data_IF_742982915114
#
_entry.id   IF_742982915114
#
_cell.length_a   1.000
_cell.length_b   1.000
_cell.length_c   1.000
_cell.angle_alpha   90.00
_cell.angle_beta   90.00
_cell.angle_gamma   90.00
#
_symmetry.space_group_name_H-M   'P 1'
#
loop_
_entity.id
_entity.type
_entity.pdbx_description
1 polymer ?
#
# COMPACT_ATOMS: atom_id res chain seq x y z
N UNK A 1 1.46 -0.27 16.96
CA UNK A 1 1.88 1.13 16.60
C UNK A 1 2.88 1.31 15.97
N UNK A 2 3.73 1.57 17.08
CA UNK A 2 5.32 1.61 17.17
C UNK A 2 6.22 0.74 15.87
N UNK A 3 5.59 -0.73 15.88
CA UNK A 3 6.42 -1.29 15.16
C UNK A 3 6.41 -1.18 13.44
N UNK A 4 4.68 -0.82 13.33
CA UNK A 4 4.55 -0.74 12.02
C UNK A 4 4.91 0.83 11.73
N UNK A 5 5.33 1.68 12.45
CA UNK A 5 5.92 3.01 12.28
C UNK A 5 7.51 3.25 12.12
N UNK A 6 8.35 1.55 12.65
CA UNK A 6 9.31 1.21 12.74
C UNK A 6 9.90 0.51 11.22
N UNK A 7 8.70 -0.71 10.58
CA UNK A 7 8.72 -0.70 9.45
C UNK A 7 8.34 0.24 8.59
N UNK A 8 7.78 1.17 8.64
CA UNK A 8 7.07 2.26 7.30
C UNK A 8 8.69 3.02 7.23
N UNK A 9 9.72 3.32 8.40
CA UNK A 9 11.16 4.16 8.73
C UNK A 9 11.85 3.49 8.02
N UNK A 10 11.90 2.04 7.94
CA UNK A 10 13.14 1.23 7.52
C UNK A 10 12.87 0.86 5.67
N UNK A 11 11.47 1.11 5.13
CA UNK A 11 11.23 0.72 4.30
C UNK A 11 10.50 1.20 2.67
N UNK A 12 10.17 2.73 3.63
CA UNK A 12 9.67 3.77 2.60
C UNK A 12 10.99 4.34 2.00
N UNK A 13 10.98 5.02 1.20
CA UNK A 13 12.48 5.55 0.23
C UNK A 13 12.16 7.00 1.29
N UNK A 14 13.63 7.61 1.40
CA UNK A 14 13.94 8.97 1.84
C UNK A 14 12.85 10.11 1.48
N UNK A 15 13.02 9.99 0.33
CA UNK A 15 11.65 11.12 -0.06
C UNK A 15 10.13 11.26 0.02
N UNK A 16 9.86 9.98 0.51
CA UNK A 16 8.96 9.87 1.50
C UNK A 16 8.65 9.87 2.50
N UNK A 17 9.54 9.29 3.53
CA UNK A 17 9.93 9.25 4.52
C UNK A 17 10.30 11.38 5.36
N UNK A 18 10.45 11.82 4.41
CA UNK A 18 11.10 13.46 4.88
C UNK A 18 10.07 14.61 4.35
N UNK A 19 8.41 13.58 4.10
CA UNK A 19 7.28 14.23 3.93
C UNK A 19 6.31 13.92 4.95
N UNK A 20 6.85 12.71 5.45
CA UNK A 20 5.51 11.83 6.01
C UNK A 20 6.08 12.09 7.50
N UNK A 21 4.73 12.65 8.18
CA UNK A 21 4.97 13.01 9.93
C UNK A 21 4.31 11.27 10.08
N UNK A 22 4.97 10.75 11.13
CA UNK A 22 4.64 8.95 11.52
C UNK A 22 4.29 9.68 12.83
N UNK A 23 4.08 10.80 13.50
CA UNK A 23 3.61 11.50 15.11
C UNK A 23 2.12 11.24 14.94
N UNK A 24 1.52 11.67 13.79
CA UNK A 24 -0.09 11.39 13.35
C UNK A 24 -0.41 9.74 13.02
N UNK A 25 0.10 8.59 12.81
CA UNK A 25 0.25 8.04 12.48
C UNK A 25 -0.83 7.05 12.95
N UNK A 26 -2.16 6.72 12.52
CA UNK A 26 -3.38 6.09 12.83
C UNK A 26 -3.82 4.72 11.77
N UNK A 27 -4.04 3.65 13.03
CA UNK A 27 -5.06 2.67 11.90
C UNK A 27 -6.51 3.18 11.43
N UNK A 28 -6.63 2.75 10.39
CA UNK A 28 -8.32 3.07 9.73
C UNK A 28 -8.39 1.38 9.81
N UNK A 29 -9.15 1.26 11.21
CA UNK A 29 -10.54 0.04 11.50
C UNK A 29 -11.59 0.02 10.58
N UNK A 30 -11.73 1.09 10.17
CA UNK A 30 -13.42 0.93 9.47
C UNK A 30 -13.45 2.00 8.34
N UNK A 31 -12.41 1.19 7.31
CA UNK A 31 -12.51 1.75 5.85
C UNK A 31 -13.71 0.51 5.57
N UNK A 32 -15.06 1.24 5.28
CA UNK A 32 -16.37 0.45 4.75
C UNK A 32 -16.10 0.38 3.35
N UNK A 33 -14.43 -0.43 2.89
CA UNK A 33 -14.73 -1.02 1.91
C UNK A 33 -15.28 -2.00 1.74
N UNK A 34 -16.23 -1.77 1.46
CA UNK A 34 -16.90 -2.86 1.20
C UNK A 34 -17.03 -4.47 1.81
N UNK A 35 -17.83 -4.89 2.60
CA UNK A 35 -17.56 -6.50 3.38
C UNK A 35 -17.06 -7.50 2.43
N UNK A 36 -17.35 -7.59 1.43
CA UNK A 36 -16.87 -8.99 0.62
C UNK A 36 -15.42 -8.58 0.29
N UNK A 37 -14.57 -7.98 0.45
CA UNK A 37 -12.93 -7.58 0.41
C UNK A 37 -12.33 -8.00 1.73
N UNK A 38 -13.20 -8.08 2.62
CA UNK A 38 -12.59 -8.08 4.01
C UNK A 38 -12.46 -9.40 4.52
N UNK A 39 -12.90 -11.01 3.65
CA UNK A 39 -12.24 -12.02 3.86
C UNK A 39 -10.72 -12.14 3.47
N UNK A 40 -10.32 -10.79 3.08
CA UNK A 40 -8.68 -11.52 2.89
C UNK A 40 -7.96 -10.50 3.72
N UNK A 41 -7.27 -11.01 5.05
CA UNK A 41 -6.72 -10.48 5.73
C UNK A 41 -5.85 -10.00 5.89
N UNK A 42 -5.36 -9.26 4.21
CA UNK A 42 -4.23 -8.99 4.12
C UNK A 42 -3.72 -7.16 3.58
N UNK A 43 -5.31 -6.32 4.06
CA UNK A 43 -5.15 -4.89 3.73
C UNK A 43 -5.56 -3.98 4.90
N UNK A 44 -4.50 -3.17 5.32
CA UNK A 44 -4.18 -2.14 5.97
C UNK A 44 -3.98 -0.99 5.64
N UNK A 45 -5.16 -0.04 6.47
CA UNK A 45 -4.97 1.42 5.67
C UNK A 45 -4.41 2.54 7.03
N UNK A 46 -3.64 2.97 6.91
CA UNK A 46 -3.14 3.76 8.20
C UNK A 46 -3.32 5.56 7.20
N UNK A 47 -3.71 5.96 8.46
CA UNK A 47 -4.18 8.00 8.17
C UNK A 47 -2.83 8.02 8.86
N UNK A 48 -2.13 9.10 7.79
CA UNK A 48 -0.90 9.99 8.47
C UNK A 48 -0.93 11.37 7.85
N UNK A 49 -0.23 12.35 8.45
CA UNK A 49 0.01 13.42 7.33
C UNK A 49 0.93 13.51 6.81
N UNK A 50 1.05 13.70 5.22
CA UNK A 50 1.66 13.96 4.14
C UNK A 50 1.86 15.26 3.62
N UNK A 51 2.89 15.65 3.77
CA UNK A 51 3.46 17.20 3.44
C UNK A 51 2.00 18.16 3.87
N UNK A 52 1.98 17.62 5.11
CA UNK A 52 0.91 18.80 5.96
C UNK A 52 -0.56 18.73 5.60
N UNK A 53 -0.58 17.71 5.01
CA UNK A 53 -2.34 17.36 4.82
C UNK A 53 -2.56 15.86 5.03
N UNK A 54 -4.01 15.54 5.76
CA UNK A 54 -4.06 14.34 5.51
C UNK A 54 -3.68 13.49 4.56
N UNK A 55 -3.32 12.54 4.49
CA UNK A 55 -2.90 11.52 3.77
C UNK A 55 -2.93 10.30 4.22
N UNK A 56 -2.91 9.03 3.36
CA UNK A 56 -2.79 7.61 3.68
C UNK A 56 -1.67 6.26 3.16
N UNK A 57 -1.19 5.90 4.22
CA UNK A 57 0.03 4.91 3.42
C UNK A 57 -0.83 3.32 3.30
N UNK A 58 -1.37 2.85 2.27
CA UNK A 58 -1.80 1.90 1.99
C UNK A 58 -1.15 0.50 2.32
N UNK A 59 -1.25 -0.99 2.97
CA UNK A 59 -0.16 -1.52 2.76
C UNK A 59 -1.26 -2.98 2.24
N UNK A 60 -0.88 -3.61 1.11
CA UNK A 60 -1.19 -4.70 1.10
C UNK A 60 -0.03 -6.24 1.31
N UNK A 61 -0.48 -7.17 1.84
CA UNK A 61 0.20 -8.24 1.86
C UNK A 61 -0.31 -8.99 0.63
N UNK A 62 0.81 -9.32 -0.13
CA UNK A 62 0.57 -10.42 -1.23
C UNK A 62 1.33 -11.73 -0.31
N UNK A 63 1.28 -13.00 -0.69
CA UNK A 63 1.10 -14.55 -0.56
C UNK A 63 1.24 -15.45 -1.61
N UNK A 64 0.48 -15.43 -2.39
CA UNK A 64 -0.17 -16.11 -4.07
C UNK A 64 0.57 -15.60 -4.37
N UNK A 65 1.58 -16.59 -5.68
CA UNK A 65 2.27 -16.09 -6.89
C UNK A 65 0.78 -16.08 -8.14
N UNK A 66 -0.35 -16.84 -7.93
CA UNK A 66 -1.32 -16.69 -8.80
C UNK A 66 -2.26 -15.43 -9.01
N UNK A 67 -2.32 -14.61 -8.13
CA UNK A 67 -3.15 -13.19 -8.23
C UNK A 67 -2.33 -12.31 -9.05
N UNK A 68 -1.08 -12.41 -9.01
CA UNK A 68 0.24 -11.47 -9.39
C UNK A 68 -0.63 -10.09 -10.54
N UNK A 69 -0.98 -10.53 -11.35
CA UNK A 69 -1.16 -9.40 -12.48
C UNK A 69 -2.18 -8.77 -12.59
N UNK A 70 -3.22 -8.37 -11.22
CA UNK A 70 -4.16 -8.30 -10.50
C UNK A 70 -4.04 -7.03 -9.46
N UNK A 71 -2.82 -7.52 -9.02
CA UNK A 71 -2.33 -6.31 -7.66
C UNK A 71 -2.29 -4.91 -8.14
N UNK A 72 -1.97 -4.28 -9.18
CA UNK A 72 -2.05 -3.24 -9.99
C UNK A 72 -3.76 -2.70 -9.71
N UNK A 73 -4.08 -3.36 -10.50
CA UNK A 73 -5.75 -2.85 -10.40
C UNK A 73 -6.44 -3.01 -8.90
N UNK A 74 -6.07 -4.18 -8.10
CA UNK A 74 -6.54 -4.42 -6.66
C UNK A 74 -6.42 -2.69 -5.89
N UNK A 75 -5.10 -2.27 -5.74
CA UNK A 75 -4.77 -1.16 -5.67
C UNK A 75 -5.40 -0.03 -6.17
N UNK A 76 -5.67 0.36 -6.79
CA UNK A 76 -5.96 1.48 -7.73
C UNK A 76 -7.79 1.51 -7.26
N UNK A 77 -8.37 0.39 -7.94
CA UNK A 77 -9.79 0.17 -7.38
C UNK A 77 -9.36 0.50 -5.39
N UNK A 78 -8.60 0.06 -4.27
CA UNK A 78 -9.11 0.33 -3.08
C UNK A 78 -8.55 1.97 -3.17
N UNK A 79 -7.84 2.27 -3.62
CA UNK A 79 -7.22 3.84 -4.12
C UNK A 79 -8.66 4.59 -4.41
N UNK A 80 -8.91 4.62 -5.10
CA UNK A 80 -10.23 5.04 -5.57
C UNK A 80 -11.96 4.86 -4.84
N UNK A 81 -11.78 4.05 -3.61
CA UNK A 81 -12.91 3.62 -3.46
C UNK A 81 -12.35 4.22 -1.38
N UNK A 82 -11.51 4.14 -1.41
CA UNK A 82 -10.95 5.51 -0.44
C UNK A 82 -11.08 6.44 -0.76
N UNK A 83 -10.92 7.35 -1.97
CA UNK A 83 -11.25 8.50 -2.12
C UNK A 83 -12.91 8.87 -2.33
N UNK A 84 -13.69 7.82 -3.02
CA UNK A 84 -15.07 8.16 -3.00
C UNK A 84 -15.53 8.43 -1.43
N UNK A 85 -15.33 7.39 -0.41
CA UNK A 85 -15.77 7.21 0.69
C UNK A 85 -15.25 8.89 1.61
N UNK A 86 -13.74 9.66 1.08
CA UNK A 86 -13.80 10.47 1.41
C UNK A 86 -14.14 12.08 1.25
N UNK A 87 -14.74 11.98 0.21
CA UNK A 87 -15.05 13.04 -0.98
C UNK A 87 -16.62 12.58 -0.33
N UNK A 88 -17.17 11.87 -0.40
CA UNK A 88 -18.75 11.45 0.01
C UNK A 88 -19.41 11.77 1.59
N UNK A 89 -18.43 11.25 2.64
CA UNK A 89 -18.31 11.24 4.07
C UNK A 89 -17.83 12.49 4.61
N UNK A 90 -16.69 12.99 3.99
CA UNK A 90 -15.89 14.13 4.73
C UNK A 90 -16.24 15.77 4.02
N UNK A 91 -16.47 15.59 2.68
CA UNK A 91 -16.78 16.52 2.07
C UNK A 91 -15.39 17.56 1.93
N UNK A 92 -14.29 16.64 1.56
CA UNK A 92 -13.05 16.84 1.16
C UNK A 92 -12.77 17.86 -0.25
N UNK A 93 -12.28 18.83 0.04
CA UNK A 93 -12.69 19.52 -1.55
C UNK A 93 -11.34 19.00 -2.67
N UNK A 94 -10.84 18.09 -2.03
CA UNK A 94 -9.79 17.37 -3.07
C UNK A 94 -9.21 15.95 -2.06
N UNK A 95 -8.84 15.21 -3.35
CA UNK A 95 -7.96 13.98 -2.85
C UNK A 95 -7.28 14.16 -2.08
N UNK A 96 -6.81 13.41 -1.34
CA UNK A 96 -5.76 12.89 0.14
C UNK A 96 -4.97 12.21 -0.94
N UNK A 97 -3.42 12.26 -0.35
CA UNK A 97 -2.24 11.64 -1.31
C UNK A 97 -2.48 10.39 -0.58
N UNK A 98 -2.48 9.13 -1.60
CA UNK A 98 -2.50 7.47 -0.82
C UNK A 98 -1.20 6.71 -1.67
N UNK A 99 -0.05 6.47 -0.73
CA UNK A 99 0.46 5.84 -0.93
C UNK A 99 0.76 4.14 -0.58
N UNK A 100 0.29 3.45 -1.97
CA UNK A 100 0.66 2.64 -2.01
C UNK A 100 1.53 1.63 -1.74
N UNK A 101 1.72 -0.08 -0.82
CA UNK A 101 2.84 -0.45 -0.42
C UNK A 101 2.31 -1.78 -0.86
N UNK A 102 3.47 -2.81 -1.35
CA UNK A 102 3.32 -4.20 -0.94
C UNK A 102 4.12 -4.50 -0.62
N UNK A 103 3.62 -5.71 0.22
CA UNK A 103 4.96 -6.35 1.23
C UNK A 103 4.69 -8.00 0.62
N UNK A 104 5.53 -8.58 -0.09
CA UNK A 104 5.52 -9.39 -1.05
C UNK A 104 6.97 -10.77 -0.35
N UNK A 105 6.00 -12.15 0.34
CA UNK A 105 6.69 -12.77 1.23
C UNK A 105 6.92 -14.29 0.47
N UNK A 106 6.88 -14.45 -0.96
CA UNK A 106 6.31 -15.92 -1.42
C UNK A 106 7.72 -16.47 -1.78
N UNK A 107 8.05 -17.60 -2.18
CA UNK A 107 9.14 -18.34 -3.01
C UNK A 107 9.78 -18.06 -4.02
N UNK A 108 9.55 -17.21 -4.93
CA UNK A 108 10.13 -16.62 -5.81
C UNK A 108 9.94 -15.58 -5.91
N UNK A 109 11.09 -14.59 -6.99
CA UNK A 109 11.02 -12.67 -6.87
C UNK A 109 9.86 -12.54 -7.38
N UNK A 110 9.69 -10.83 -7.32
CA UNK A 110 8.59 -10.21 -7.47
C UNK A 110 8.61 -9.92 -9.44
N UNK A 111 8.24 -10.69 -9.94
CA UNK A 111 7.79 -10.34 -11.52
C UNK A 111 6.83 -9.52 -11.90
N UNK A 112 5.94 -8.93 -11.37
CA UNK A 112 4.84 -7.83 -11.39
C UNK A 112 5.53 -6.47 -11.96
N UNK A 113 4.76 -5.90 -12.95
CA UNK A 113 5.11 -4.62 -13.40
C UNK A 113 4.41 -3.59 -11.89
N UNK A 114 5.38 -2.79 -11.86
CA UNK A 114 4.91 -1.90 -10.36
C UNK A 114 4.47 -0.37 -11.12
N UNK A 115 4.13 -0.07 -12.59
CA UNK A 115 3.58 0.97 -13.16
C UNK A 115 2.99 0.77 -14.17
N UNK A 116 1.68 1.36 -14.29
CA UNK A 116 0.54 0.90 -15.16
C UNK A 116 0.55 0.89 -16.88
N UNK A 117 1.96 2.06 -16.56
CA UNK A 117 2.47 2.17 -18.28
C UNK A 117 3.13 1.30 -18.63
N UNK A 118 3.78 0.51 -17.68
CA UNK A 118 4.52 -0.95 -18.69
C UNK A 118 3.41 -2.18 -18.89
N UNK A 119 2.28 -2.01 -18.03
CA UNK A 119 1.41 -3.12 -18.82
C UNK A 119 0.66 -2.90 -19.88
N UNK A 120 1.05 -1.28 -20.35
CA UNK A 120 0.15 -1.30 -21.82
C UNK A 120 1.20 -1.39 -22.95
N UNK A 121 0.40 -2.65 -24.10
CA UNK A 121 0.93 -2.93 -25.19
C UNK A 121 1.47 -1.75 -26.20
N UNK A 122 2.72 -1.35 -26.39
CA UNK A 122 2.35 -0.28 -27.18
C UNK A 122 3.02 1.01 -26.30
N UNK A 123 2.84 1.19 -24.82
CA UNK A 123 2.87 2.34 -24.16
C UNK A 123 4.09 3.89 -25.20
N UNK A 124 5.24 3.30 -25.32
CA UNK A 124 6.56 4.06 -25.58
C UNK A 124 6.06 4.39 -27.00
N UNK A 125 5.35 3.97 -28.00
CA UNK A 125 5.05 4.18 -29.18
C UNK A 125 3.88 5.33 -29.21
N UNK A 126 2.70 5.59 -28.04
CA UNK A 126 2.50 6.37 -28.40
C UNK A 126 2.89 7.81 -28.26
N UNK A 127 1.63 8.57 -28.74
CA UNK A 127 1.77 10.40 -29.16
C UNK A 127 1.23 10.39 -27.38
N UNK A 128 2.38 11.46 -27.12
CA UNK A 128 2.24 12.33 -25.88
C UNK A 128 0.65 12.89 -25.30
N UNK A 129 -0.31 13.33 -26.60
CA UNK A 129 -1.64 13.37 -26.62
C UNK A 129 -2.26 12.66 -26.18
N UNK A 130 -1.87 11.04 -26.31
CA UNK A 130 -2.71 9.77 -26.35
C UNK A 130 -2.23 9.82 -24.07
N UNK A 131 -0.89 9.83 -24.48
CA UNK A 131 -0.75 9.37 -23.06
C UNK A 131 -1.59 9.94 -21.59
N UNK A 132 -1.62 11.65 -21.82
CA UNK A 132 -2.34 12.50 -20.97
C UNK A 132 -3.98 11.52 -20.41
N UNK A 133 -4.61 10.79 -21.65
CA UNK A 133 -5.88 9.92 -20.85
C UNK A 133 -5.05 8.44 -20.25
N UNK A 134 -4.06 8.13 -19.87
CA UNK A 134 -3.86 7.17 -19.38
C UNK A 134 -3.27 7.43 -17.65
N UNK A 135 -3.76 7.05 -17.00
CA UNK A 135 -3.34 7.77 -15.23
C UNK A 135 -1.52 7.32 -15.06
N UNK A 136 -1.07 8.01 -14.10
CA UNK A 136 0.24 8.15 -13.89
C UNK A 136 -0.24 7.04 -12.59
N UNK A 137 0.18 5.85 -12.75
CA UNK A 137 0.03 5.07 -11.41
C UNK A 137 1.52 4.13 -11.45
N UNK A 138 2.28 3.87 -10.12
CA UNK A 138 2.91 3.56 -9.56
C UNK A 138 2.81 2.96 -8.16
N UNK A 139 3.44 1.92 -7.57
CA UNK A 139 3.24 1.41 -6.18
C UNK A 139 4.22 0.83 -5.50
N UNK A 140 4.67 0.95 -4.26
CA UNK A 140 5.84 0.16 -3.87
C UNK A 140 5.92 -0.99 -3.65
N UNK A 141 7.09 -1.81 -4.06
CA UNK A 141 7.07 -3.02 -3.74
C UNK A 141 7.98 -3.16 -2.86
N UNK A 142 8.29 -4.23 -1.54
CA UNK A 142 8.64 -4.71 -0.71
C UNK A 142 9.05 -6.15 -0.88
N UNK A 143 9.65 -6.54 -1.43
CA UNK A 143 10.00 -7.97 -2.12
C UNK A 143 11.38 -8.60 -1.26
N UNK A 144 10.56 -9.05 -0.05
CA UNK A 144 10.84 -10.02 1.19
C UNK A 144 12.13 -11.28 0.44
N UNK A 145 12.20 -11.61 -0.31
CA UNK A 145 12.64 -13.13 -1.33
C UNK A 145 14.07 -12.06 -1.60
N UNK A 146 14.11 -11.35 -1.81
CA UNK A 146 15.69 -10.65 -2.10
C UNK A 146 16.15 -10.21 -0.91
N UNK A 147 15.94 -11.09 -0.21
CA UNK A 147 17.10 -10.49 1.49
C UNK A 147 16.86 -12.08 1.76
N UNK A 148 18.35 -12.07 2.12
CA UNK A 148 19.21 -13.08 2.46
C UNK A 148 18.71 -13.42 4.04
N UNK A 149 18.47 -15.02 4.80
CA UNK A 149 18.28 -14.70 6.15
C UNK A 149 19.32 -13.76 7.29
N UNK A 150 20.34 -13.54 6.92
CA UNK A 150 21.28 -12.83 7.60
C UNK A 150 21.32 -10.97 7.54
N UNK A 151 20.79 -10.70 6.19
CA UNK A 151 20.03 -9.33 5.94
C UNK A 151 18.96 -8.73 7.10
N UNK A 152 17.80 -9.70 6.54
CA UNK A 152 16.76 -9.76 7.49
C UNK A 152 16.37 -10.91 7.76
N UNK A 153 16.61 -11.25 8.87
CA UNK A 153 15.54 -12.83 9.26
C UNK A 153 14.34 -12.57 9.18
N UNK A 154 13.86 -13.30 7.95
CA UNK A 154 12.50 -13.19 7.25
C UNK A 154 11.76 -13.50 8.46
N UNK A 155 11.73 -14.53 9.66
CA UNK A 155 11.28 -14.63 10.79
C UNK A 155 11.01 -13.26 11.45
N UNK A 156 11.66 -11.85 11.96
CA UNK A 156 11.46 -10.75 12.10
C UNK A 156 10.64 -10.44 11.36
N UNK A 157 10.56 -10.07 9.64
CA UNK A 157 9.84 -9.54 9.27
C UNK A 157 8.41 -10.04 9.82
N UNK A 158 8.70 -11.53 9.08
CA UNK A 158 7.06 -12.09 9.48
C UNK A 158 6.12 -12.14 10.68
N UNK A 159 7.52 -12.19 11.91
CA UNK A 159 7.00 -11.59 13.47
C UNK A 159 6.35 -10.57 13.21
N UNK A 160 6.97 -9.25 12.73
CA UNK A 160 6.40 -7.86 12.77
C UNK A 160 5.57 -7.73 11.89
N UNK A 161 4.95 -8.37 10.86
CA UNK A 161 3.90 -8.69 9.99
C UNK A 161 2.64 -9.27 11.13
N UNK A 162 2.74 -10.22 11.63
CA UNK A 162 1.89 -10.95 12.41
C UNK A 162 1.78 -10.31 13.94
N UNK A 163 2.73 -9.28 13.85
CA UNK A 163 2.39 -9.16 15.54
C UNK A 163 1.96 -7.02 14.76
N UNK A 164 2.24 -6.72 13.95
CA UNK A 164 0.88 -5.78 13.45
C UNK A 164 -0.43 -6.34 13.28
N UNK A 165 -0.99 -7.57 12.96
CA UNK A 165 -1.84 -7.80 12.34
C UNK A 165 -2.43 -8.10 13.89
N UNK A 166 -1.50 -8.73 14.75
CA UNK A 166 -2.15 -9.01 15.78
C UNK A 166 -2.40 -7.53 16.66
N UNK A 167 -1.65 -6.60 16.97
CA UNK A 167 -2.05 -5.16 17.49
C UNK A 167 -3.38 -4.99 16.97
N UNK A 168 -3.48 -4.66 15.50
CA UNK A 168 -4.56 -4.45 15.05
C UNK A 168 -5.94 -5.27 15.08
N UNK A 169 -5.53 -6.57 15.61
CA UNK A 169 -6.65 -6.94 15.76
C UNK A 169 -7.37 -6.62 17.48
N UNK A 170 -6.25 -6.65 18.35
CA UNK A 170 -6.51 -6.17 19.73
C UNK A 170 -7.37 -5.13 19.82
N UNK A 171 -6.85 -3.72 18.98
CA UNK A 171 -7.13 -2.35 19.03
C UNK A 171 -8.34 -2.75 18.33
N UNK A 172 -9.23 -3.34 17.38
CA UNK A 172 -10.02 -3.42 16.70
C UNK A 172 -11.00 -4.31 17.70
N UNK A 173 -11.15 -4.55 19.36
CA UNK A 173 -12.26 -4.85 20.30
C UNK A 173 -12.06 -4.38 21.39
N UNK A 174 -11.84 -3.36 21.42
CA UNK A 174 -11.59 -2.08 22.66
C UNK A 174 -12.32 -0.99 21.86
#
# INVERSE_FOLDING_TARGET
>A
MEIAKDFMKGYLPVSILDIVDFSTLELQKDSHINKQLQEVFSDLLFKVDINNKEGYIYFLFEHKSYRDRLVIFQLLRYMVEIWESKVEKQGLSGLPVIIPLVIYHDKGEWRVKTKLSDMIIGYNQLPEDVKKYIPSFEYLIYDLTKYNDEDIKLESVTRIIIKIMRDVRHASKD
#
